data_IF_450323573894
#
_entry.id   IF_450323573894
#
_cell.length_a   1.000
_cell.length_b   1.000
_cell.length_c   1.000
_cell.angle_alpha   90.00
_cell.angle_beta   90.00
_cell.angle_gamma   90.00
#
_symmetry.space_group_name_H-M   'P 1'
#
loop_
_entity.id
_entity.type
_entity.pdbx_description
1 polymer ?
#
# COMPACT_ATOMS: atom_id res chain seq x y z
N UNK A 1 -4.25 -14.31 -16.78
CA UNK A 1 -4.58 -13.12 -15.79
C UNK A 1 -6.52 -13.39 -15.95
N UNK A 2 -7.20 -13.87 -15.13
CA UNK A 2 -8.40 -13.72 -14.92
C UNK A 2 -8.85 -12.60 -14.70
N UNK A 3 -9.60 -11.70 -15.31
CA UNK A 3 -10.20 -10.10 -15.01
C UNK A 3 -10.81 -10.37 -13.50
N UNK A 4 -10.31 -10.92 -12.64
CA UNK A 4 -10.97 -11.67 -11.40
C UNK A 4 -9.43 -11.31 -10.41
N UNK A 5 -8.84 -12.16 -10.98
CA UNK A 5 -7.29 -11.86 -10.12
C UNK A 5 -6.48 -10.32 -10.19
N UNK A 6 -6.82 -9.77 -11.61
CA UNK A 6 -6.84 -8.50 -11.80
C UNK A 6 -7.57 -7.10 -10.68
N UNK A 7 -8.82 -7.79 -10.34
CA UNK A 7 -9.20 -7.16 -9.14
C UNK A 7 -8.91 -7.10 -7.96
N UNK A 8 -8.84 -8.13 -7.30
CA UNK A 8 -7.83 -8.58 -6.21
C UNK A 8 -6.70 -8.25 -5.59
N UNK A 9 -6.06 -7.86 -7.09
CA UNK A 9 -4.76 -6.60 -6.75
C UNK A 9 -4.91 -5.48 -6.51
N UNK A 10 -5.74 -5.16 -7.59
CA UNK A 10 -6.19 -3.56 -7.42
C UNK A 10 -7.13 -2.92 -6.24
N UNK A 11 -7.60 -3.90 -5.55
CA UNK A 11 -8.23 -3.60 -4.26
C UNK A 11 -7.21 -3.65 -2.83
N UNK A 12 -6.07 -4.62 -3.18
CA UNK A 12 -4.85 -4.89 -2.20
C UNK A 12 -4.25 -3.79 -2.47
N UNK A 13 -3.83 -3.52 -3.63
CA UNK A 13 -3.03 -2.13 -3.64
C UNK A 13 -3.91 -0.50 -3.01
N UNK A 14 -4.71 -0.99 -3.21
CA UNK A 14 -5.65 0.46 -2.89
C UNK A 14 -5.74 0.42 -1.78
N UNK A 15 -6.34 -0.24 -0.76
CA UNK A 15 -6.50 -0.78 0.56
C UNK A 15 -4.47 -0.24 1.74
N UNK A 16 -4.03 -1.02 0.93
CA UNK A 16 -2.74 -0.45 1.27
C UNK A 16 -2.58 1.12 1.61
N UNK A 17 -2.82 1.88 0.17
CA UNK A 17 -2.12 2.89 0.19
C UNK A 17 -2.64 3.61 0.97
N UNK A 18 -4.43 3.57 0.66
CA UNK A 18 -5.40 4.12 1.68
C UNK A 18 -4.95 4.16 3.16
N UNK A 19 -4.82 3.08 3.38
CA UNK A 19 -4.29 2.42 5.04
C UNK A 19 -2.79 3.34 5.43
N UNK A 20 -2.06 3.41 4.56
CA UNK A 20 -0.80 4.64 4.40
C UNK A 20 -0.95 5.67 4.80
N UNK A 21 -1.43 6.44 3.88
CA UNK A 21 -1.68 7.57 4.06
C UNK A 21 -2.52 8.26 5.12
N UNK A 22 -4.38 7.15 5.23
CA UNK A 22 -4.80 8.32 6.15
C UNK A 22 -4.08 7.67 7.54
N UNK A 23 -3.51 6.27 7.72
CA UNK A 23 -2.71 5.82 9.02
C UNK A 23 -1.33 6.99 9.28
N UNK A 24 -1.02 7.68 8.39
CA UNK A 24 -0.10 8.52 8.30
C UNK A 24 -0.71 9.32 9.00
N UNK A 25 -1.77 10.47 8.47
CA UNK A 25 -2.14 11.33 8.47
C UNK A 25 -3.13 11.54 10.13
N UNK A 26 -3.46 10.47 9.85
CA UNK A 26 -3.94 10.00 11.76
C UNK A 26 -2.72 10.33 12.89
N UNK A 27 -1.68 9.32 12.84
CA UNK A 27 -0.53 9.56 13.46
C UNK A 27 0.59 11.03 13.53
N UNK A 28 0.53 11.53 12.70
CA UNK A 28 1.00 12.83 12.68
C UNK A 28 0.14 13.95 12.90
N UNK A 29 -1.22 13.88 13.07
CA UNK A 29 -1.87 14.91 14.12
C UNK A 29 -1.78 14.10 15.44
N UNK A 30 -1.79 13.05 15.73
CA UNK A 30 -1.67 12.60 17.27
C UNK A 30 -0.33 12.62 18.08
N UNK A 31 0.77 12.94 17.54
CA UNK A 31 2.20 12.84 17.54
C UNK A 31 2.82 14.30 17.65
N UNK A 32 1.65 14.93 16.49
CA UNK A 32 2.33 17.20 16.03
C UNK A 32 3.15 16.35 15.41
N UNK A 33 3.78 15.33 14.84
CA UNK A 33 4.92 15.23 13.72
C UNK A 33 4.72 15.64 12.20
N UNK A 34 3.71 16.14 12.28
CA UNK A 34 2.63 16.53 10.80
C UNK A 34 4.28 16.78 10.22
N UNK A 35 4.60 16.95 8.44
CA UNK A 35 4.16 15.72 7.98
C UNK A 35 4.93 14.60 8.15
N UNK A 36 5.75 14.00 8.61
CA UNK A 36 6.55 12.98 8.40
C UNK A 36 6.39 11.89 8.69
N UNK A 37 5.31 11.52 9.38
CA UNK A 37 4.92 10.01 9.76
C UNK A 37 4.04 9.71 8.15
N UNK A 38 3.23 10.50 8.26
CA UNK A 38 2.74 10.41 6.64
C UNK A 38 3.56 10.22 5.74
N UNK A 39 5.00 10.88 5.62
CA UNK A 39 5.82 10.43 4.10
C UNK A 39 6.41 9.46 4.32
N UNK A 40 6.64 8.99 5.59
CA UNK A 40 7.22 7.55 6.05
C UNK A 40 5.97 6.29 5.80
N UNK A 41 4.93 6.25 6.02
CA UNK A 41 4.20 5.81 5.86
C UNK A 41 3.85 5.27 4.16
N UNK A 42 3.50 6.39 3.36
CA UNK A 42 3.27 6.64 2.23
C UNK A 42 4.64 6.00 1.66
N UNK A 43 5.86 6.14 1.73
CA UNK A 43 7.21 5.53 1.10
C UNK A 43 6.93 4.19 1.61
N UNK A 44 6.58 3.46 3.13
CA UNK A 44 6.33 2.08 3.05
C UNK A 44 5.26 1.65 2.15
N UNK A 45 4.00 2.02 2.01
CA UNK A 45 2.89 1.62 1.21
C UNK A 45 3.15 1.55 -0.36
N UNK A 46 4.08 2.63 -0.53
CA UNK A 46 4.43 2.66 -2.00
C UNK A 46 5.58 1.32 -2.02
N UNK A 47 6.41 1.12 -1.57
CA UNK A 47 7.13 -0.21 -1.26
C UNK A 47 6.36 -1.96 -1.39
N UNK A 48 5.49 -1.65 -0.29
CA UNK A 48 4.40 -2.68 -0.11
C UNK A 48 3.59 -3.09 -1.63
N UNK A 49 2.88 -2.38 -2.18
CA UNK A 49 2.32 -1.68 -3.38
C UNK A 49 3.27 -2.32 -4.14
N UNK A 50 4.71 -2.14 -4.19
CA UNK A 50 5.28 -2.63 -5.71
C UNK A 50 5.94 -3.69 -5.32
N UNK A 51 6.04 -4.14 -4.33
CA UNK A 51 6.07 -6.08 -3.92
C UNK A 51 5.38 -6.90 -3.84
N UNK A 52 3.69 -6.28 -4.30
CA UNK A 52 2.52 -6.89 -3.50
C UNK A 52 2.93 -7.57 -5.75
N UNK A 53 3.07 -6.31 -6.38
CA UNK A 53 2.84 -6.52 -7.63
C UNK A 53 3.94 -7.31 -7.94
N UNK A 54 5.08 -7.15 -7.57
CA UNK A 54 6.48 -8.20 -8.26
C UNK A 54 6.53 -9.65 -7.73
N UNK A 55 5.10 -9.88 -6.53
CA UNK A 55 5.49 -11.16 -5.86
C UNK A 55 4.51 -12.13 -7.17
N UNK A 56 3.11 -11.52 -7.11
CA UNK A 56 2.21 -11.75 -8.16
C UNK A 56 2.33 -12.13 -9.43
N UNK A 57 3.43 -11.21 -10.17
CA UNK A 57 4.28 -11.10 -11.32
C UNK A 57 5.36 -12.58 -11.31
N UNK A 58 5.65 -12.50 -10.34
CA UNK A 58 7.25 -13.91 -9.88
C UNK A 58 6.74 -14.89 -9.71
N UNK A 59 5.55 -15.34 -8.57
CA UNK A 59 5.34 -16.20 -8.69
C UNK A 59 3.88 -17.26 -9.82
N UNK A 60 4.89 -18.20 -10.36
CA UNK A 60 4.44 -18.94 -11.74
C UNK A 60 3.21 -19.58 -11.15
N UNK A 61 2.04 -19.03 -11.63
CA UNK A 61 0.80 -19.99 -11.44
C UNK A 61 1.18 -21.46 -11.50
N UNK A 62 1.18 -21.82 -10.34
CA UNK A 62 0.90 -23.63 -10.16
C UNK A 62 -0.33 -23.90 -10.50
#
# INVERSE_FOLDING_TARGET
MSAIEGYHLALQISSVLVCSVFGGIWLDRKLGTTPWLMLFLMFLGLVIATYIIYRTVKEPHK
#
